data_IF_718539161561
#
_entry.id   IF_718539161561
#
_cell.length_a   1.000
_cell.length_b   1.000
_cell.length_c   1.000
_cell.angle_alpha   90.00
_cell.angle_beta   90.00
_cell.angle_gamma   90.00
#
_symmetry.space_group_name_H-M   'P 1'
#
loop_
_entity.id
_entity.type
_entity.pdbx_description
1 polymer ?
#
# COMPACT_ATOMS: atom_id res chain seq x y z
N UNK A 1 -0.86 17.87 4.13
CA UNK A 1 -1.27 16.18 4.24
C UNK A 1 -0.32 16.11 5.22
N UNK A 2 -1.21 15.44 6.24
CA UNK A 2 0.05 14.52 7.29
C UNK A 2 -0.09 12.99 6.69
N UNK A 3 1.10 12.73 5.91
CA UNK A 3 1.32 11.25 5.57
C UNK A 3 1.04 10.34 6.49
N UNK A 4 0.26 9.12 5.93
CA UNK A 4 0.21 7.93 6.76
C UNK A 4 1.38 7.24 7.09
N UNK A 5 2.94 7.59 6.35
CA UNK A 5 3.79 6.27 6.95
C UNK A 5 4.92 7.15 5.82
N UNK A 6 6.15 7.04 6.73
CA UNK A 6 7.63 7.93 6.92
C UNK A 6 8.30 7.35 5.64
N UNK A 7 9.58 8.12 5.01
CA UNK A 7 10.69 7.17 4.60
C UNK A 7 11.29 6.15 5.55
N UNK A 8 11.68 6.62 6.87
CA UNK A 8 11.97 5.56 8.20
C UNK A 8 10.98 4.32 7.76
N UNK A 9 9.88 4.25 7.89
CA UNK A 9 9.07 3.02 7.64
C UNK A 9 9.31 2.52 6.33
N UNK A 10 9.65 2.89 5.35
CA UNK A 10 9.74 2.34 4.39
C UNK A 10 11.71 1.89 4.29
N UNK A 11 12.72 2.28 4.86
CA UNK A 11 14.11 1.86 5.12
C UNK A 11 13.59 0.69 6.32
N UNK A 12 12.94 0.85 7.47
CA UNK A 12 12.90 -0.12 8.06
C UNK A 12 12.26 -1.82 7.66
N UNK A 13 11.91 -1.88 6.86
CA UNK A 13 11.18 -2.72 5.76
C UNK A 13 11.83 -2.82 4.69
N UNK A 14 13.04 -3.09 4.62
CA UNK A 14 14.13 -3.46 3.31
C UNK A 14 15.55 -3.73 4.09
N UNK A 15 15.84 -5.04 3.61
CA UNK A 15 17.61 -4.84 4.09
C UNK A 15 18.58 -3.47 3.60
N UNK A 16 18.19 -3.47 2.31
CA UNK A 16 19.07 -2.79 1.36
C UNK A 16 18.87 -0.79 2.12
N UNK A 17 20.24 -0.75 2.24
CA UNK A 17 20.17 1.00 2.48
C UNK A 17 19.69 1.32 1.06
N UNK A 18 18.67 2.89 1.23
CA UNK A 18 17.65 3.06 0.31
C UNK A 18 19.00 4.16 -0.13
N UNK A 19 19.41 4.69 -1.93
CA UNK A 19 20.36 5.19 -2.05
C UNK A 19 19.97 7.00 -1.19
N UNK A 20 19.85 8.01 -1.47
CA UNK A 20 19.82 9.64 -1.39
C UNK A 20 18.43 9.72 -2.69
N UNK A 21 18.55 9.39 -3.45
CA UNK A 21 17.92 9.07 -5.07
C UNK A 21 16.86 8.42 -4.36
N UNK A 22 16.75 7.25 -3.88
CA UNK A 22 15.82 6.20 -3.51
C UNK A 22 15.02 6.89 -2.57
N UNK A 23 15.68 7.41 -1.35
CA UNK A 23 14.99 8.44 -0.43
C UNK A 23 14.34 9.47 -1.18
N UNK A 24 14.72 10.30 -1.81
CA UNK A 24 13.83 11.73 -2.24
C UNK A 24 12.56 10.89 -3.14
N UNK A 25 12.73 9.59 -3.92
CA UNK A 25 11.55 8.99 -4.80
C UNK A 25 10.57 8.59 -3.43
N UNK A 26 10.82 8.08 -2.81
CA UNK A 26 9.78 7.30 -1.27
C UNK A 26 9.63 8.29 -0.69
N UNK A 27 9.76 9.37 -0.51
CA UNK A 27 9.44 10.39 -0.12
C UNK A 27 8.44 11.36 -0.88
N UNK A 28 8.33 10.88 -2.02
CA UNK A 28 6.77 11.36 -2.85
C UNK A 28 6.37 10.09 -3.19
N UNK A 29 6.66 9.20 -3.34
CA UNK A 29 5.84 7.82 -3.09
C UNK A 29 4.73 7.38 -2.19
N UNK A 30 5.35 8.22 -0.69
CA UNK A 30 4.58 8.27 0.33
C UNK A 30 3.39 8.91 0.62
N UNK A 31 3.56 10.58 -0.21
CA UNK A 31 3.07 11.40 -0.41
C UNK A 31 1.48 11.06 -1.35
N UNK A 32 1.97 10.13 -2.10
CA UNK A 32 0.93 10.16 -3.18
C UNK A 32 -0.22 8.44 -2.95
N UNK A 33 0.48 7.90 -2.06
CA UNK A 33 0.08 6.31 -1.66
C UNK A 33 -0.73 6.95 -0.64
N UNK A 34 -0.47 7.80 0.52
CA UNK A 34 -1.61 8.35 1.34
C UNK A 34 -2.46 9.06 0.60
N UNK A 35 -2.74 10.02 -0.31
CA UNK A 35 -3.45 10.53 -1.24
C UNK A 35 -4.02 9.28 -2.12
N UNK A 36 -4.03 8.74 -2.41
CA UNK A 36 -4.88 7.31 -3.03
C UNK A 36 -5.52 6.09 -1.80
N UNK A 37 -5.09 6.40 -0.98
CA UNK A 37 -5.18 5.76 0.47
C UNK A 37 -6.78 6.21 0.56
N UNK A 38 -6.61 7.72 0.69
CA UNK A 38 -7.75 8.75 1.56
C UNK A 38 -8.80 9.17 0.26
N UNK A 39 -8.01 8.33 -1.00
CA UNK A 39 -9.59 8.92 -2.12
C UNK A 39 -9.94 7.31 -2.31
N UNK A 40 -9.67 6.16 -2.08
CA UNK A 40 -10.13 4.89 -2.13
C UNK A 40 -10.95 4.12 -0.66
N UNK A 41 -10.33 4.98 0.21
CA UNK A 41 -11.40 4.69 1.45
C UNK A 41 -11.57 5.76 2.13
N UNK A 42 -12.50 6.52 2.04
CA UNK A 42 -13.16 7.21 2.45
C UNK A 42 -13.46 7.85 3.83
N UNK A 43 -13.91 5.93 4.04
CA UNK A 43 -14.04 5.66 5.49
C UNK A 43 -12.67 5.01 6.47
N UNK A 44 -11.70 6.05 6.20
CA UNK A 44 -10.25 5.76 7.06
C UNK A 44 -10.62 5.94 8.44
N UNK A 45 -9.89 5.17 9.47
CA UNK A 45 -10.35 5.86 10.47
C UNK A 45 -9.21 6.45 11.40
N UNK A 46 -9.37 7.30 11.81
CA UNK A 46 -8.81 8.57 12.51
C UNK A 46 -9.00 8.42 14.19
N UNK A 47 -7.53 7.88 14.73
CA UNK A 47 -6.21 7.78 14.24
C UNK A 47 -6.29 6.87 12.55
N UNK A 48 -5.70 6.67 12.25
CA UNK A 48 -5.17 5.48 11.06
C UNK A 48 -4.54 4.20 11.69
N UNK A 49 -4.95 2.80 11.06
CA UNK A 49 -4.95 2.22 11.27
C UNK A 49 -3.54 1.87 11.85
N UNK A 50 -3.13 0.55 12.60
CA UNK A 50 -1.69 0.72 13.25
C UNK A 50 -0.73 -0.55 11.76
N UNK A 51 -1.64 -1.01 10.75
CA UNK A 51 -1.39 -1.81 9.45
C UNK A 51 -1.21 -0.26 8.32
N UNK A 52 -1.66 0.54 8.92
CA UNK A 52 -1.32 1.92 7.39
C UNK A 52 0.15 1.90 7.47
N UNK A 53 1.48 2.47 7.99
CA UNK A 53 2.63 2.27 7.71
C UNK A 53 3.07 1.09 6.74
N UNK A 54 2.57 -0.17 7.25
CA UNK A 54 3.35 -1.51 6.50
C UNK A 54 2.81 -1.37 5.30
N UNK A 55 1.59 -1.49 4.93
CA UNK A 55 1.02 -1.29 3.57
C UNK A 55 1.32 -0.07 2.74
N UNK A 56 1.61 0.92 3.17
CA UNK A 56 1.86 2.20 2.59
C UNK A 56 3.98 1.65 2.35
N UNK A 57 4.49 1.21 2.92
CA UNK A 57 5.58 1.14 2.45
C UNK A 57 6.05 0.12 1.62
N UNK A 58 4.90 -1.00 1.96
CA UNK A 58 5.39 -2.45 0.90
C UNK A 58 4.80 -1.92 -0.49
N UNK A 59 3.94 -0.84 -0.61
CA UNK A 59 3.60 -0.18 -1.64
C UNK A 59 4.75 0.45 -2.62
N UNK A 60 5.01 1.28 -1.79
CA UNK A 60 6.23 2.22 -1.94
C UNK A 60 7.82 1.24 -2.86
N UNK A 61 7.83 0.59 -2.13
CA UNK A 61 9.16 -0.89 -2.17
C UNK A 61 9.06 -1.44 -3.47
N UNK A 62 7.55 -1.85 -3.16
CA UNK A 62 7.59 -2.25 -4.86
C UNK A 62 7.17 -1.33 -5.84
N UNK A 63 6.81 -0.11 -5.87
CA UNK A 63 6.67 1.08 -7.29
C UNK A 63 8.60 1.60 -7.21
N UNK A 64 9.41 1.28 -5.87
CA UNK A 64 10.99 1.74 -6.06
C UNK A 64 11.64 0.60 -6.78
N UNK A 65 11.04 -0.74 -6.81
CA UNK A 65 11.43 -1.95 -7.63
C UNK A 65 11.18 -2.11 -9.07
N UNK A 66 10.00 -0.93 -9.21
CA UNK A 66 9.81 -1.03 -10.53
C UNK A 66 10.46 -0.21 -11.48
N UNK A 67 10.84 -0.51 -12.64
CA UNK A 67 11.70 0.60 -13.81
C UNK A 67 10.31 1.25 -14.14
N UNK A 68 11.16 2.70 -14.08
CA UNK A 68 9.53 4.08 -14.78
C UNK A 68 9.00 3.68 -15.37
N UNK A 69 9.50 3.04 -16.68
CA UNK A 69 9.07 2.51 -18.27
C UNK A 69 7.86 2.13 -17.91
N UNK A 70 7.51 1.01 -16.98
CA UNK A 70 6.38 0.21 -16.67
C UNK A 70 6.31 -0.86 -18.15
N UNK A 71 7.76 -0.67 -18.87
CA UNK A 71 8.05 -2.12 -19.58
C UNK A 71 8.50 -3.34 -19.47
N UNK A 72 7.70 -4.23 -19.61
CA UNK A 72 7.56 -5.85 -19.61
C UNK A 72 9.02 -6.05 -20.16
N UNK A 73 9.60 -7.23 -19.11
CA UNK A 73 10.27 -7.99 -19.62
C UNK A 73 11.38 -7.77 -20.46
N UNK A 74 12.69 -7.84 -19.85
CA UNK A 74 13.95 -8.04 -20.58
C UNK A 74 14.48 -9.17 -20.25
N UNK A 75 14.40 -10.16 -21.14
CA UNK A 75 14.79 -11.54 -21.32
C UNK A 75 16.64 -11.07 -21.01
N UNK A 76 17.11 -11.31 -19.83
CA UNK A 76 18.47 -11.48 -20.44
C UNK A 76 18.63 -12.73 -19.17
N UNK A 77 19.29 -13.66 -20.05
CA UNK A 77 19.63 -15.31 -19.35
C UNK A 77 19.02 -15.81 -18.41
N UNK A 78 17.48 -16.26 -18.63
CA UNK A 78 17.12 -17.46 -18.07
C UNK A 78 16.61 -17.17 -17.02
N UNK A 79 16.18 -15.86 -16.13
CA UNK A 79 15.66 -15.80 -14.94
C UNK A 79 14.06 -14.46 -15.60
N UNK A 80 13.05 -15.00 -15.44
CA UNK A 80 12.44 -14.31 -15.28
C UNK A 80 11.51 -13.35 -14.40
N UNK A 81 11.61 -12.18 -14.24
CA UNK A 81 10.60 -11.64 -12.99
C UNK A 81 9.53 -10.94 -13.69
N UNK A 82 7.98 -11.04 -13.29
CA UNK A 82 6.82 -11.13 -13.51
C UNK A 82 6.80 -9.67 -12.81
N UNK A 83 5.81 -8.30 -13.23
CA UNK A 83 5.87 -7.11 -12.69
C UNK A 83 4.41 -7.67 -12.30
N UNK A 84 4.14 -7.48 -11.17
CA UNK A 84 2.60 -7.58 -10.15
C UNK A 84 1.19 -6.99 -10.85
N UNK A 85 1.19 -5.63 -11.39
CA UNK A 85 0.19 -4.68 -12.14
C UNK A 85 0.56 -4.33 -13.15
N UNK A 86 -0.26 -3.92 -14.33
CA UNK A 86 -0.13 -3.66 -15.65
C UNK A 86 -0.10 -1.46 -15.55
N UNK A 87 1.31 -1.67 -15.44
CA UNK A 87 1.37 0.13 -16.01
C UNK A 87 2.78 0.15 -14.57
N UNK A 88 3.02 -0.49 -14.16
CA UNK A 88 4.60 -0.51 -13.47
C UNK A 88 4.54 0.81 -13.03
N UNK A 89 4.22 1.42 -11.56
CA UNK A 89 3.58 2.34 -10.94
C UNK A 89 3.34 1.96 -9.72
N UNK A 90 3.09 2.84 -8.82
CA UNK A 90 3.07 2.92 -7.65
C UNK A 90 0.89 2.62 -7.07
N UNK A 91 0.06 1.66 -6.87
CA UNK A 91 -0.43 0.58 -6.59
C UNK A 91 -0.50 0.21 -5.29
N UNK A 92 -1.74 -0.05 -5.28
CA UNK A 92 -2.58 -0.65 -3.97
C UNK A 92 -3.23 -1.93 -3.87
N UNK A 93 -2.92 -3.10 -3.89
CA UNK A 93 -4.13 -4.28 -4.23
C UNK A 93 -5.06 -3.83 -2.89
N UNK A 94 -6.30 -4.45 -3.71
CA UNK A 94 -7.68 -4.85 -2.73
C UNK A 94 -7.56 -5.16 -1.54
N UNK A 95 -6.51 -6.53 -1.46
CA UNK A 95 -6.22 -6.62 -0.04
C UNK A 95 -5.66 -6.25 0.85
N UNK A 96 -4.85 -5.14 0.26
CA UNK A 96 -4.04 -3.77 0.97
C UNK A 96 -5.31 -2.87 1.62
N UNK A 97 -6.25 -2.35 0.56
CA UNK A 97 -7.00 -1.52 0.77
C UNK A 97 -8.05 -1.80 1.90
N UNK A 98 -8.54 -3.40 1.98
CA UNK A 98 -9.07 -3.95 3.06
C UNK A 98 -8.67 -3.82 4.72
N UNK A 99 -7.24 -4.19 4.56
CA UNK A 99 -6.30 -3.70 5.62
C UNK A 99 -6.50 -2.11 6.50
N UNK A 100 -7.15 -1.57 5.70
CA UNK A 100 -7.00 -0.32 5.74
C UNK A 100 -8.68 0.62 6.12
N UNK A 101 -9.81 -0.63 5.92
CA UNK A 101 -11.06 -0.25 5.84
C UNK A 101 -11.51 -0.68 7.42
N UNK A 102 -12.44 -0.02 7.93
CA UNK A 102 -12.85 -0.28 9.48
C UNK A 102 -13.41 -1.47 9.28
N UNK A 103 -12.85 -2.63 10.47
CA UNK A 103 -13.94 -3.49 10.43
C UNK A 103 -15.22 -3.53 10.16
N UNK A 104 -15.55 -4.43 9.64
CA UNK A 104 -17.72 -4.72 9.27
C UNK A 104 -18.19 -4.32 10.35
N UNK A 105 -19.27 -3.67 10.75
CA UNK A 105 -19.81 -3.53 12.07
C UNK A 105 -20.70 -4.62 12.11
N UNK A 106 -20.13 -5.71 13.48
CA UNK A 106 -20.82 -7.00 13.31
C UNK A 106 -22.38 -6.87 13.32
N UNK A 107 -22.62 -7.47 12.84
CA UNK A 107 -24.17 -8.25 12.22
C UNK A 107 -25.04 -8.29 13.10
N UNK A 108 -25.81 -6.94 13.23
CA UNK A 108 -26.98 -6.42 14.69
C UNK A 108 -27.64 -8.13 14.42
N UNK A 109 -27.83 -8.98 16.14
CA UNK A 109 -28.49 -9.82 16.28
C UNK A 109 -29.78 -10.09 15.89
N UNK A 110 -30.37 -10.74 14.70
CA UNK A 110 -31.15 -11.25 14.83
C UNK A 110 -32.32 -11.24 16.32
N UNK A 111 -32.71 -11.09 16.67
CA UNK A 111 -33.97 -10.72 18.14
C UNK A 111 -35.12 -11.84 16.94
N UNK A 112 -34.48 -13.24 17.57
CA UNK A 112 -35.91 -14.06 17.68
C UNK A 112 -37.07 -14.10 18.38
N UNK A 113 -37.93 -13.46 17.41
CA UNK A 113 -39.41 -13.24 17.80
C UNK A 113 -39.91 -14.55 18.28
N UNK A 114 -40.37 -15.20 19.87
CA UNK A 114 -40.63 -16.00 20.01
C UNK A 114 -42.60 -15.63 20.31
N UNK A 115 -43.19 -16.24 18.98
CA UNK A 115 -44.67 -15.84 19.82
C UNK A 115 -45.42 -17.01 20.57
N UNK A 116 -45.52 -16.72 21.56
CA UNK A 116 -46.61 -17.10 22.63
C UNK A 116 -47.81 -17.75 22.26
#
# INVERSE_FOLDING_TARGET
MTPLATVADVQARTEVQLTAEQQARAAVLVGDASAIVRARVPELSDPPPATAPGVLATAVLRALASPPDGNKSETVGGHSRTAAHEGGGLYLTDDELDLLRPPAPAPRGAFSIWTV
#
